data_IF_485700844913
#
_entry.id   IF_485700844913
#
_cell.length_a   1.000
_cell.length_b   1.000
_cell.length_c   1.000
_cell.angle_alpha   90.00
_cell.angle_beta   90.00
_cell.angle_gamma   90.00
#
_symmetry.space_group_name_H-M   'P 1'
#
loop_
_entity.id
_entity.type
_entity.pdbx_description
1 polymer ?
#
# COMPACT_ATOMS: atom_id res chain seq x y z
N UNK A 1 37.59 -26.18 32.46
CA UNK A 1 37.47 -26.29 30.55
C UNK A 1 36.07 -26.60 30.50
N UNK A 2 35.38 -25.69 30.31
CA UNK A 2 33.76 -25.48 29.27
C UNK A 2 34.07 -24.49 28.49
N UNK A 3 33.52 -25.20 27.17
CA UNK A 3 33.75 -24.56 25.89
C UNK A 3 32.95 -23.01 26.00
N UNK A 4 34.06 -22.12 24.70
CA UNK A 4 33.60 -20.75 24.13
C UNK A 4 31.84 -20.85 24.15
N UNK A 5 30.89 -20.22 24.86
CA UNK A 5 29.76 -19.63 23.91
C UNK A 5 30.57 -18.95 22.81
N UNK A 6 29.85 -18.89 21.74
CA UNK A 6 29.69 -18.49 20.31
C UNK A 6 29.34 -16.87 20.75
N UNK A 7 30.14 -15.76 20.21
CA UNK A 7 29.55 -14.44 20.65
C UNK A 7 28.28 -14.23 20.38
N UNK A 8 27.11 -13.78 20.57
CA UNK A 8 26.07 -13.42 19.59
C UNK A 8 26.27 -12.45 18.44
N UNK A 9 25.94 -13.04 17.19
CA UNK A 9 25.82 -12.23 16.02
C UNK A 9 25.42 -10.13 16.65
N UNK A 10 26.64 -9.30 16.24
CA UNK A 10 26.26 -8.27 16.42
C UNK A 10 24.67 -7.80 15.76
N UNK A 11 24.04 -6.95 16.53
CA UNK A 11 22.41 -6.67 16.50
C UNK A 11 22.10 -6.70 15.12
N UNK A 12 22.99 -6.02 14.20
CA UNK A 12 22.74 -5.96 12.79
C UNK A 12 22.62 -7.06 11.80
N UNK A 13 23.55 -8.01 12.06
CA UNK A 13 23.31 -9.27 11.09
C UNK A 13 22.14 -10.33 11.80
N UNK A 14 22.27 -10.33 12.99
CA UNK A 14 20.30 -10.48 13.21
C UNK A 14 19.19 -9.98 12.36
N UNK A 15 19.12 -8.43 12.55
CA UNK A 15 17.91 -7.66 11.71
C UNK A 15 18.31 -8.70 10.70
N UNK A 16 19.37 -8.38 9.97
CA UNK A 16 19.52 -8.78 8.46
C UNK A 16 19.03 -10.13 8.36
N UNK A 17 19.65 -11.06 9.04
CA UNK A 17 18.85 -12.70 8.82
C UNK A 17 16.96 -12.84 9.19
N UNK A 18 16.28 -11.94 10.05
CA UNK A 18 15.11 -11.61 10.30
C UNK A 18 14.40 -11.27 9.18
N UNK A 19 14.88 -10.67 8.63
CA UNK A 19 14.43 -9.91 6.88
C UNK A 19 14.12 -10.57 5.76
N UNK A 20 15.59 -11.21 5.54
CA UNK A 20 15.92 -12.46 4.61
C UNK A 20 14.57 -13.62 5.11
N UNK A 21 14.56 -14.14 6.61
CA UNK A 21 13.60 -14.96 6.78
C UNK A 21 12.23 -14.59 6.52
N UNK A 22 12.29 -13.15 6.88
CA UNK A 22 10.52 -12.84 6.49
C UNK A 22 9.85 -12.62 5.25
N UNK A 23 11.03 -12.33 4.36
CA UNK A 23 10.83 -12.72 2.74
C UNK A 23 10.61 -13.85 1.93
N UNK A 24 11.60 -14.62 2.67
CA UNK A 24 10.92 -16.82 2.25
C UNK A 24 9.64 -16.82 2.70
N UNK A 25 9.46 -16.46 4.12
CA UNK A 25 8.25 -16.60 4.29
C UNK A 25 6.86 -15.83 3.36
N UNK A 26 7.43 -14.68 3.37
CA UNK A 26 6.06 -14.19 2.46
C UNK A 26 6.12 -14.94 0.90
N UNK A 27 7.20 -15.68 0.20
CA UNK A 27 7.19 -16.14 -0.66
C UNK A 27 6.36 -17.20 -0.81
N UNK A 28 6.92 -18.23 0.31
CA UNK A 28 6.31 -19.79 0.77
C UNK A 28 4.69 -19.84 1.08
N UNK A 29 4.35 -18.34 1.41
CA UNK A 29 2.95 -18.22 1.84
C UNK A 29 2.17 -17.74 0.61
N UNK A 30 2.76 -16.90 -0.13
CA UNK A 30 2.08 -17.19 -1.49
C UNK A 30 1.98 -17.70 -2.35
N UNK A 31 2.88 -18.98 -2.16
CA UNK A 31 2.94 -20.02 -3.31
C UNK A 31 1.86 -21.23 -2.92
N UNK A 32 1.55 -20.88 -1.46
CA UNK A 32 0.92 -22.41 -1.06
C UNK A 32 -0.62 -21.83 -1.24
N UNK A 33 -0.78 -19.90 -0.39
CA UNK A 33 -2.33 -19.48 -1.18
C UNK A 33 -2.26 -19.66 -2.99
N UNK A 34 -1.73 -19.94 -3.64
CA UNK A 34 -1.95 -20.18 -5.19
C UNK A 34 -1.60 -21.76 -5.27
N UNK A 35 -1.77 -22.09 -4.73
CA UNK A 35 -1.77 -24.19 -4.54
C UNK A 35 -3.54 -24.38 -4.32
N UNK A 36 -3.75 -23.58 -2.79
CA UNK A 36 -4.93 -23.72 -2.45
C UNK A 36 -5.90 -23.02 -3.05
N UNK A 37 -5.78 -22.35 -4.34
CA UNK A 37 -6.73 -21.53 -5.01
C UNK A 37 -6.68 -22.11 -6.17
N UNK A 38 -5.68 -22.89 -6.47
CA UNK A 38 -5.14 -23.91 -7.97
C UNK A 38 -6.17 -25.52 -8.02
N UNK A 39 -6.39 -25.65 -6.72
CA UNK A 39 -7.11 -26.78 -6.08
C UNK A 39 -8.69 -26.78 -5.88
N UNK A 40 -8.86 -25.41 -5.48
CA UNK A 40 -10.42 -25.32 -5.03
C UNK A 40 -11.06 -24.34 -5.28
N UNK A 41 -10.41 -23.74 -6.68
CA UNK A 41 -10.87 -23.10 -7.64
C UNK A 41 -11.64 -21.31 -7.12
N UNK A 42 -12.61 -20.90 -8.11
CA UNK A 42 -13.49 -19.83 -7.50
C UNK A 42 -13.12 -18.84 -8.78
N UNK A 43 -14.85 -18.14 -8.50
CA UNK A 43 -14.92 -17.15 -9.88
C UNK A 43 -13.81 -16.61 -9.27
N UNK A 44 -13.24 -16.07 -10.79
CA UNK A 44 -12.39 -14.27 -10.13
C UNK A 44 -12.71 -13.59 -11.53
N UNK A 45 -11.54 -12.24 -11.10
CA UNK A 45 -12.31 -11.42 -11.95
C UNK A 45 -11.25 -10.29 -11.81
N UNK A 46 -10.77 -9.77 -13.17
CA UNK A 46 -9.46 -8.86 -13.16
C UNK A 46 -9.87 -7.76 -14.06
N UNK A 47 -9.59 -6.37 -13.65
CA UNK A 47 -9.85 -5.24 -14.57
C UNK A 47 -8.70 -5.67 -16.08
N UNK A 48 -7.66 -5.77 -15.75
CA UNK A 48 -6.94 -5.82 -16.78
C UNK A 48 -6.07 -7.50 -17.33
N UNK A 49 -7.00 -8.55 -17.23
CA UNK A 49 -7.00 -9.94 -17.25
C UNK A 49 -8.35 -10.46 -17.99
N UNK A 50 -8.29 -11.04 -18.85
CA UNK A 50 -9.63 -11.38 -19.38
C UNK A 50 -9.80 -13.26 -18.88
N UNK A 51 -8.96 -13.60 -18.51
CA UNK A 51 -8.97 -15.06 -17.51
C UNK A 51 -7.98 -15.04 -16.59
N UNK A 52 -8.71 -14.38 -15.39
CA UNK A 52 -8.06 -14.57 -13.84
C UNK A 52 -8.05 -15.86 -13.80
N UNK A 53 -6.65 -16.55 -13.76
CA UNK A 53 -6.11 -18.26 -12.88
C UNK A 53 -5.08 -17.79 -12.19
N UNK A 54 -5.05 -19.42 -11.31
CA UNK A 54 -3.90 -19.09 -10.73
C UNK A 54 -2.83 -18.71 -10.77
N UNK A 55 -1.98 -18.64 -12.31
CA UNK A 55 -0.86 -18.46 -12.90
C UNK A 55 -0.80 -16.77 -13.05
N UNK A 56 -2.26 -16.34 -13.25
CA UNK A 56 -2.31 -15.09 -13.46
C UNK A 56 -2.34 -14.36 -11.67
N UNK A 57 -2.91 -14.94 -10.56
CA UNK A 57 -3.01 -14.67 -9.47
C UNK A 57 -1.67 -15.15 -8.84
N UNK A 58 -0.49 -15.18 -9.34
CA UNK A 58 0.73 -16.25 -8.48
C UNK A 58 1.64 -14.89 -9.48
N UNK A 59 2.10 -14.45 -10.80
CA UNK A 59 2.39 -13.74 -11.31
C UNK A 59 2.38 -12.13 -10.52
N UNK A 60 0.57 -11.64 -9.97
CA UNK A 60 0.32 -10.39 -9.61
C UNK A 60 0.40 -10.13 -7.83
N UNK A 61 0.88 -10.98 -7.04
CA UNK A 61 1.20 -11.49 -6.09
C UNK A 61 2.69 -11.58 -5.90
N UNK A 62 3.50 -12.05 -6.67
CA UNK A 62 4.87 -12.65 -6.78
C UNK A 62 5.82 -10.97 -7.41
N UNK A 63 4.93 -10.42 -7.89
CA UNK A 63 5.79 -8.96 -8.58
C UNK A 63 6.13 -7.97 -7.65
N UNK A 64 7.26 -7.94 -7.40
CA UNK A 64 8.09 -7.34 -6.43
C UNK A 64 8.92 -6.41 -6.54
N UNK A 65 8.71 -5.62 -7.93
CA UNK A 65 10.01 -5.02 -8.75
C UNK A 65 9.62 -3.83 -9.44
N UNK A 66 10.47 -3.30 -9.79
CA UNK A 66 10.59 -1.96 -10.62
C UNK A 66 10.30 -2.52 -12.04
N UNK A 67 9.68 -2.06 -13.00
CA UNK A 67 9.77 -1.58 -14.67
C UNK A 67 10.66 -0.82 -14.62
N UNK A 68 11.23 -0.93 -15.79
CA UNK A 68 12.06 -0.16 -16.52
C UNK A 68 11.59 0.97 -16.65
N UNK A 69 11.93 2.12 -16.81
CA UNK A 69 11.89 3.32 -16.57
C UNK A 69 10.47 4.19 -15.47
N UNK A 70 10.16 3.33 -14.77
CA UNK A 70 8.99 3.75 -13.73
C UNK A 70 9.40 4.42 -13.37
N UNK A 71 8.62 5.67 -12.46
CA UNK A 71 8.66 6.34 -11.15
C UNK A 71 9.01 5.50 -10.27
N UNK A 72 10.20 5.91 -9.47
CA UNK A 72 10.21 5.20 -8.19
C UNK A 72 9.16 5.36 -6.91
N UNK A 73 8.19 6.11 -7.24
CA UNK A 73 7.30 6.57 -6.01
C UNK A 73 5.77 5.59 -6.44
N UNK A 74 5.85 5.05 -7.90
CA UNK A 74 4.34 4.40 -8.09
C UNK A 74 4.40 2.66 -7.63
N UNK A 75 3.89 2.25 -6.90
CA UNK A 75 3.25 1.43 -7.06
C UNK A 75 1.99 0.29 -7.57
N UNK A 76 2.79 -0.67 -8.52
CA UNK A 76 1.91 -1.29 -9.34
C UNK A 76 0.58 -1.63 -9.10
N UNK A 77 -0.62 -1.62 -9.45
CA UNK A 77 -2.14 -1.96 -9.02
C UNK A 77 -2.29 -2.93 -9.84
N UNK A 78 -2.80 -4.06 -9.29
CA UNK A 78 -3.47 -5.14 -9.78
C UNK A 78 -4.96 -5.76 -9.35
N UNK A 79 -5.89 -5.37 -9.80
CA UNK A 79 -7.52 -4.71 -9.53
C UNK A 79 -8.07 -5.84 -10.38
N UNK A 80 -8.67 -6.75 -9.19
CA UNK A 80 -9.66 -7.56 -9.17
C UNK A 80 -10.42 -8.17 -8.39
N UNK A 81 -11.50 -9.45 -8.23
CA UNK A 81 -12.09 -10.21 -7.34
C UNK A 81 -11.52 -11.25 -7.40
N UNK A 82 -11.79 -12.03 -6.37
CA UNK A 82 -11.41 -13.89 -6.00
C UNK A 82 -12.29 -14.18 -5.06
N UNK A 83 -13.75 -14.91 -5.68
CA UNK A 83 -14.32 -15.39 -4.41
C UNK A 83 -13.06 -16.43 -3.76
N UNK A 84 -13.23 -16.49 -2.66
CA UNK A 84 -12.41 -17.40 -1.89
C UNK A 84 -13.28 -17.95 -0.70
N UNK A 85 -13.01 -19.93 -0.77
CA UNK A 85 -13.33 -20.75 0.55
C UNK A 85 -13.02 -20.06 1.41
N UNK A 86 -13.22 -20.51 2.61
CA UNK A 86 -12.81 -20.40 3.83
C UNK A 86 -11.06 -20.72 4.26
N UNK A 87 -10.60 -21.82 3.44
CA UNK A 87 -9.14 -22.55 3.38
C UNK A 87 -8.23 -20.96 2.79
N UNK A 88 -8.88 -20.77 1.62
CA UNK A 88 -8.03 -19.64 1.26
C UNK A 88 -8.01 -18.38 1.90
N UNK A 89 -8.85 -18.10 2.00
CA UNK A 89 -9.10 -16.98 3.36
C UNK A 89 -8.20 -16.90 4.03
N UNK A 90 -8.12 -17.89 5.40
CA UNK A 90 -7.44 -18.12 6.01
C UNK A 90 -5.96 -18.04 5.69
N UNK A 91 -5.50 -18.65 5.01
CA UNK A 91 -3.73 -18.27 3.98
C UNK A 91 -3.41 -17.12 3.76
N UNK A 92 -5.04 -16.29 2.78
CA UNK A 92 -4.45 -14.89 2.66
C UNK A 92 -4.51 -14.08 4.09
N UNK A 93 -5.23 -14.70 5.13
CA UNK A 93 -4.43 -13.95 6.57
C UNK A 93 -3.09 -14.46 7.11
N UNK A 94 -2.83 -15.42 6.44
CA UNK A 94 -1.03 -15.82 6.75
C UNK A 94 -0.27 -15.13 5.81
N UNK A 95 -0.65 -14.72 4.79
CA UNK A 95 0.48 -14.44 3.53
C UNK A 95 0.53 -12.62 4.42
N UNK A 96 -0.70 -12.10 4.66
CA UNK A 96 -0.89 -10.29 5.85
C UNK A 96 -0.21 -10.10 6.86
N UNK A 97 -0.32 -11.92 7.47
CA UNK A 97 1.00 -11.66 8.70
C UNK A 97 2.42 -11.51 8.51
N UNK A 98 2.67 -12.77 7.45
CA UNK A 98 3.93 -12.44 7.19
C UNK A 98 4.51 -11.15 6.40
N UNK A 99 3.68 -10.27 5.60
CA UNK A 99 4.27 -9.57 5.04
C UNK A 99 4.15 -8.18 6.13
N UNK A 100 3.27 -8.17 7.02
CA UNK A 100 3.30 -7.24 8.42
C UNK A 100 4.45 -7.69 9.04
N UNK A 101 5.48 -9.04 9.13
CA UNK A 101 6.04 -8.93 9.97
C UNK A 101 7.51 -8.58 9.18
N UNK A 102 7.45 -8.89 7.77
CA UNK A 102 8.67 -8.30 6.93
C UNK A 102 8.62 -6.70 7.19
N UNK A 103 7.72 -5.89 7.01
CA UNK A 103 7.34 -4.48 7.01
C UNK A 103 7.92 -3.91 8.51
N UNK A 104 7.27 -4.54 9.52
CA UNK A 104 8.26 -4.89 11.19
C UNK A 104 9.27 -4.72 11.17
N UNK A 105 10.52 -5.58 10.66
CA UNK A 105 11.45 -5.74 10.72
C UNK A 105 12.30 -5.05 9.50
N UNK A 106 11.73 -4.19 8.38
CA UNK A 106 12.52 -3.10 7.82
C UNK A 106 12.48 -1.95 8.63
N UNK A 107 11.36 -1.77 9.43
CA UNK A 107 10.60 -0.04 9.77
C UNK A 107 11.71 -0.32 11.31
N UNK A 108 12.27 -1.80 11.93
CA UNK A 108 13.47 -1.58 13.05
C UNK A 108 15.01 -1.18 12.52
N UNK A 109 15.03 -1.87 11.09
CA UNK A 109 16.17 -1.83 10.30
C UNK A 109 16.47 0.03 9.88
N UNK A 110 15.20 0.27 9.77
CA UNK A 110 15.53 2.00 9.29
C UNK A 110 15.38 3.31 10.45
N UNK A 111 15.44 2.54 11.72
CA UNK A 111 15.42 3.29 13.05
C UNK A 111 17.16 2.71 13.57
N UNK A 112 17.48 1.77 13.11
CA UNK A 112 18.81 1.55 14.00
C UNK A 112 19.62 1.68 12.57
N UNK A 113 19.72 1.94 11.23
CA UNK A 113 20.95 2.34 10.34
C UNK A 113 20.07 1.97 8.85
N UNK A 114 19.58 3.36 8.44
CA UNK A 114 18.84 3.63 7.38
C UNK A 114 19.76 3.29 5.96
N UNK A 115 20.97 3.50 5.94
CA UNK A 115 22.02 3.32 4.93
C UNK A 115 22.24 1.55 4.43
N UNK A 116 21.67 0.73 5.53
CA UNK A 116 22.06 -1.18 4.71
C UNK A 116 20.76 -1.08 4.02
N UNK A 117 19.87 -0.60 3.46
CA UNK A 117 18.47 -1.23 2.78
C UNK A 117 18.90 -0.59 1.33
N UNK A 118 19.38 -0.30 0.89
CA UNK A 118 20.28 -0.53 -0.58
C UNK A 118 21.24 -1.66 -0.35
N UNK A 119 21.76 -1.87 0.32
CA UNK A 119 22.69 -3.43 -0.04
C UNK A 119 21.20 -4.63 0.28
N UNK A 120 20.36 -4.69 1.19
CA UNK A 120 19.38 -5.30 1.17
C UNK A 120 18.32 -5.79 0.04
N UNK A 121 18.32 -4.54 -0.17
CA UNK A 121 17.48 -4.94 -1.83
C UNK A 121 18.12 -5.82 -2.96
N UNK A 122 19.61 -5.65 -2.60
CA UNK A 122 20.11 -6.13 -3.65
C UNK A 122 20.76 -7.54 -3.31
N UNK A 123 20.18 -8.06 -2.24
CA UNK A 123 20.49 -9.52 -1.40
C UNK A 123 18.98 -10.40 -1.78
N UNK A 124 18.12 -9.71 -0.93
CA UNK A 124 16.84 -10.80 -1.43
C UNK A 124 16.46 -11.32 -2.47
N UNK A 125 16.72 -10.72 -3.63
CA UNK A 125 16.24 -11.33 -4.76
C UNK A 125 17.51 -12.50 -5.43
N UNK A 126 18.85 -12.53 -4.86
CA UNK A 126 19.55 -13.98 -4.96
C UNK A 126 19.26 -14.44 -4.52
N UNK A 127 18.24 -15.20 -3.28
CA UNK A 127 17.84 -16.30 -2.34
C UNK A 127 16.70 -16.91 -3.19
N UNK A 128 15.74 -16.06 -4.12
CA UNK A 128 14.79 -16.67 -4.76
C UNK A 128 15.44 -16.56 -6.71
N UNK A 129 15.92 -17.68 -7.05
CA UNK A 129 16.70 -17.29 -8.44
C UNK A 129 15.53 -17.27 -9.31
N UNK A 130 14.22 -18.69 -9.11
CA UNK A 130 13.45 -18.62 -9.71
C UNK A 130 12.51 -17.29 -10.12
N UNK A 131 12.17 -16.64 -8.89
CA UNK A 131 11.35 -15.12 -9.11
C UNK A 131 12.21 -13.47 -9.79
N UNK A 132 13.81 -14.29 -9.77
CA UNK A 132 14.85 -13.70 -10.48
C UNK A 132 14.98 -13.41 -11.89
N UNK A 133 14.72 -15.17 -12.45
CA UNK A 133 15.00 -15.47 -13.57
C UNK A 133 14.35 -14.51 -14.58
N UNK A 134 13.09 -14.52 -14.30
CA UNK A 134 12.13 -13.74 -15.32
C UNK A 134 13.01 -11.98 -15.53
N UNK A 135 13.52 -11.68 -14.53
CA UNK A 135 14.08 -10.37 -14.57
C UNK A 135 15.26 -10.05 -15.02
N UNK A 136 15.88 -11.07 -15.09
CA UNK A 136 17.90 -10.83 -15.12
C UNK A 136 17.77 -10.64 -16.89
N UNK A 137 16.82 -11.02 -18.05
CA UNK A 137 16.47 -11.17 -19.06
C UNK A 137 16.10 -9.83 -19.17
N UNK A 138 15.44 -8.59 -18.48
CA UNK A 138 15.36 -7.32 -18.66
C UNK A 138 16.55 -5.71 -18.09
N UNK A 139 17.24 -6.50 -17.83
CA UNK A 139 18.96 -5.60 -16.84
C UNK A 139 18.12 -4.57 -15.65
N UNK A 140 18.78 -5.78 -14.98
CA UNK A 140 18.41 -5.18 -13.33
C UNK A 140 16.82 -5.09 -12.64
N UNK A 141 16.30 -5.72 -12.26
CA UNK A 141 15.21 -5.73 -11.77
C UNK A 141 15.61 -5.08 -10.19
N UNK A 142 14.88 -4.38 -9.94
CA UNK A 142 14.95 -3.24 -8.28
C UNK A 142 14.31 -4.31 -7.70
N UNK A 143 14.52 -4.13 -6.27
CA UNK A 143 13.26 -5.17 -5.79
C UNK A 143 12.40 -3.46 -5.19
N UNK A 144 10.98 -3.36 -5.34
CA UNK A 144 10.34 -2.33 -5.05
C UNK A 144 9.33 -3.26 -3.39
N UNK A 145 10.12 -2.60 -2.34
CA UNK A 145 10.05 -3.30 -0.68
C UNK A 145 8.19 -2.78 -0.72
N UNK A 146 7.41 -1.71 -1.02
CA UNK A 146 6.15 -1.22 -0.60
C UNK A 146 5.68 -2.39 -1.50
N UNK A 147 6.15 -3.53 -2.42
CA UNK A 147 4.79 -4.00 -3.27
C UNK A 147 5.31 -5.94 -2.74
N UNK A 148 6.24 -5.82 -1.49
CA UNK A 148 6.43 -7.12 -0.99
C UNK A 148 5.59 -6.85 0.40
N UNK A 149 5.46 -5.90 0.69
CA UNK A 149 4.41 -5.96 2.47
C UNK A 149 2.56 -5.39 2.06
N UNK A 150 2.81 -4.64 1.28
CA UNK A 150 1.15 -4.34 0.37
C UNK A 150 0.17 -5.52 1.02
N UNK A 151 -0.95 -5.20 1.92
CA UNK A 151 -2.01 -6.63 2.27
C UNK A 151 -2.45 -6.91 1.31
N UNK A 152 -3.12 -7.80 1.25
CA UNK A 152 -3.86 -8.76 0.11
C UNK A 152 -5.20 -8.14 0.62
N UNK A 153 -6.40 -7.62 0.15
CA UNK A 153 -7.33 -6.73 0.63
C UNK A 153 -8.57 -7.91 0.91
N UNK A 154 -9.13 -7.80 1.98
CA UNK A 154 -10.03 -9.11 2.18
C UNK A 154 -12.01 -8.57 2.91
N UNK A 155 -13.00 -8.98 2.21
CA UNK A 155 -13.72 -8.75 2.77
C UNK A 155 -14.24 -9.76 4.12
N UNK A 156 -14.81 -8.62 4.84
CA UNK A 156 -15.14 -9.01 6.45
C UNK A 156 -16.31 -10.26 6.10
N UNK A 157 -17.31 -10.34 5.64
CA UNK A 157 -17.88 -11.14 5.63
C UNK A 157 -18.91 -11.70 4.21
N UNK A 158 -19.53 -12.53 3.48
CA UNK A 158 -20.24 -12.66 2.02
C UNK A 158 -20.72 -10.97 1.73
N UNK A 159 -20.46 -11.20 0.28
CA UNK A 159 -21.31 -9.81 -0.47
C UNK A 159 -22.59 -9.72 -1.08
N UNK A 160 -22.97 -9.27 -1.06
CA UNK A 160 -24.57 -9.06 -1.79
C UNK A 160 -23.97 -7.87 -3.37
N UNK A 161 -22.64 -7.33 -3.23
CA UNK A 161 -22.63 -6.65 -4.51
C UNK A 161 -21.08 -5.70 -4.02
N UNK A 162 -20.50 -5.50 -5.09
CA UNK A 162 -19.20 -4.88 -5.04
C UNK A 162 -19.16 -3.63 -6.08
N UNK A 163 -18.75 -2.27 -5.98
CA UNK A 163 -18.72 -1.37 -6.83
C UNK A 163 -17.56 -0.37 -6.51
N UNK A 164 -16.68 -0.90 -7.87
CA UNK A 164 -15.37 -0.12 -7.97
C UNK A 164 -15.04 0.55 -9.00
N UNK A 165 -14.70 2.01 -8.34
CA UNK A 165 -14.52 3.40 -9.01
C UNK A 165 -12.92 3.86 -8.69
N UNK A 166 -12.46 4.77 -10.03
CA UNK A 166 -11.31 5.24 -9.84
C UNK A 166 -11.78 6.46 -8.84
N UNK A 167 -10.84 6.86 -7.90
CA UNK A 167 -11.07 8.24 -6.77
C UNK A 167 -9.65 8.71 -7.47
N UNK A 168 -9.93 9.85 -8.28
CA UNK A 168 -8.44 10.97 -8.71
C UNK A 168 -8.57 12.06 -7.81
N UNK A 169 -9.39 12.53 -6.98
CA UNK A 169 -9.89 13.44 -5.77
C UNK A 169 -8.75 13.44 -4.67
N UNK A 170 -8.05 12.31 -4.32
CA UNK A 170 -8.10 11.90 -3.31
C UNK A 170 -6.66 13.00 -2.52
N UNK A 171 -6.91 13.43 -1.02
CA UNK A 171 -5.88 14.20 -0.51
C UNK A 171 -5.81 13.66 0.78
N UNK A 172 -4.47 13.77 1.00
CA UNK A 172 -3.77 12.99 2.21
C UNK A 172 -3.53 14.75 3.09
N UNK A 173 -4.25 14.74 3.85
CA UNK A 173 -4.64 15.52 4.94
C UNK A 173 -3.88 15.90 6.28
N UNK A 174 -2.37 16.29 6.66
CA UNK A 174 -2.11 16.19 8.03
C UNK A 174 -2.59 17.31 8.65
N UNK A 175 -2.88 17.52 10.23
CA UNK A 175 -2.93 18.37 10.83
C UNK A 175 -1.91 18.69 11.13
N UNK A 176 -1.49 19.76 11.54
CA UNK A 176 0.20 20.33 11.83
C UNK A 176 -0.20 21.49 12.90
N UNK A 177 0.59 22.25 13.68
CA UNK A 177 0.54 23.27 14.40
C UNK A 177 1.77 24.12 13.51
N UNK A 178 1.62 25.17 14.14
CA UNK A 178 2.09 26.34 13.88
C UNK A 178 3.56 26.51 13.51
N UNK A 179 4.06 25.89 15.21
CA UNK A 179 5.69 25.63 15.47
C UNK A 179 5.69 24.34 14.32
N UNK A 180 5.20 23.17 14.21
CA UNK A 180 5.61 22.23 13.25
C UNK A 180 5.78 22.86 11.34
N UNK A 181 4.93 24.29 11.16
CA UNK A 181 4.84 24.44 10.09
C UNK A 181 6.02 25.34 10.25
N UNK A 182 6.37 26.18 11.11
CA UNK A 182 7.77 26.80 10.85
C UNK A 182 9.01 26.10 11.04
N UNK A 183 9.08 24.76 11.86
CA UNK A 183 9.86 24.04 11.48
C UNK A 183 10.26 23.63 10.15
N UNK A 184 9.32 23.39 9.01
CA UNK A 184 9.53 22.90 7.86
C UNK A 184 9.37 23.95 6.66
N UNK A 185 9.11 25.33 7.26
CA UNK A 185 10.06 26.43 6.07
C UNK A 185 11.33 26.72 6.59
N UNK A 186 12.02 26.40 8.10
CA UNK A 186 13.03 26.36 8.39
C UNK A 186 13.82 25.52 7.84
N UNK A 187 13.54 24.51 6.82
CA UNK A 187 14.53 23.68 6.46
C UNK A 187 14.78 23.82 4.81
N UNK A 188 14.15 24.70 4.53
CA UNK A 188 14.81 25.51 3.29
C UNK A 188 15.89 26.85 3.21
N UNK A 189 15.92 27.40 2.05
CA UNK A 189 16.85 28.32 2.52
C UNK A 189 15.80 29.62 2.64
N UNK A 190 15.74 30.26 4.03
CA UNK A 190 15.61 31.13 4.70
C UNK A 190 15.51 32.61 4.09
N UNK A 191 16.51 32.64 3.44
CA UNK A 191 16.80 33.86 2.73
C UNK A 191 16.14 34.16 1.60
N UNK A 192 15.35 32.90 0.77
CA UNK A 192 14.79 32.83 -0.36
C UNK A 192 13.18 33.85 -0.47
N UNK A 193 13.24 34.98 -0.64
CA UNK A 193 11.61 35.87 -0.65
C UNK A 193 10.68 35.28 -0.34
N UNK A 194 10.15 33.85 -1.08
CA UNK A 194 8.93 33.27 -1.20
C UNK A 194 9.32 32.92 0.02
N UNK A 195 10.11 32.31 0.94
CA UNK A 195 10.46 31.86 2.60
C UNK A 195 10.02 32.88 3.28
N UNK A 196 10.53 33.86 3.03
CA UNK A 196 10.29 35.10 4.56
C UNK A 196 9.07 35.62 4.01
N UNK A 197 8.71 35.62 3.27
CA UNK A 197 6.76 36.25 2.79
C UNK A 197 6.23 35.16 3.94
N UNK A 198 6.31 34.09 3.58
CA UNK A 198 5.70 32.46 4.63
C UNK A 198 6.02 32.61 5.97
N UNK A 199 7.21 32.84 6.36
CA UNK A 199 7.45 32.64 7.47
C UNK A 199 6.95 34.02 8.32
N UNK A 200 6.48 35.49 7.55
CA UNK A 200 5.90 36.22 8.05
C UNK A 200 4.56 36.08 8.50
N UNK A 201 3.92 35.77 7.21
CA UNK A 201 2.45 35.34 7.18
C UNK A 201 2.37 34.23 8.83
N UNK A 202 2.91 33.55 9.03
CA UNK A 202 3.30 31.98 10.14
C UNK A 202 2.91 32.91 11.19
N UNK A 203 3.50 34.16 11.53
CA UNK A 203 4.08 35.12 12.25
C UNK A 203 2.72 35.75 13.02
N UNK A 204 2.17 36.21 11.98
CA UNK A 204 1.14 36.48 11.77
C UNK A 204 -0.69 35.95 12.39
N UNK A 205 -0.49 34.71 12.73
CA UNK A 205 -1.81 34.06 13.35
C UNK A 205 -1.53 33.33 14.87
N UNK A 206 -2.10 33.28 15.48
CA UNK A 206 -2.02 32.55 16.55
C UNK A 206 -1.65 31.15 16.43
N UNK A 207 -0.88 30.93 17.98
CA UNK A 207 0.17 29.80 17.63
C UNK A 207 -0.69 28.70 17.46
N UNK A 208 -2.00 28.78 18.70
CA UNK A 208 -2.19 27.67 18.81
C UNK A 208 -3.74 27.68 17.78
N UNK A 209 -3.78 27.81 16.17
CA UNK A 209 -4.18 27.80 15.08
C UNK A 209 -3.84 26.68 14.08
N UNK A 210 -4.95 25.55 14.64
CA UNK A 210 -4.67 24.36 13.85
C UNK A 210 -4.49 24.44 12.03
N UNK A 211 -3.47 23.98 11.71
CA UNK A 211 -3.28 23.98 10.16
C UNK A 211 -3.37 22.45 9.74
N UNK A 212 -3.45 22.74 8.11
CA UNK A 212 -3.42 21.39 7.53
C UNK A 212 -2.22 21.37 6.20
N UNK A 213 -1.63 20.59 6.17
CA UNK A 213 -0.41 19.83 4.97
C UNK A 213 -1.34 18.97 4.28
N UNK A 214 -1.99 19.91 3.02
CA UNK A 214 -2.47 18.69 1.82
C UNK A 214 -1.98 18.25 0.83
N UNK A 215 -1.63 17.14 0.14
CA UNK A 215 -1.20 16.63 -0.37
C UNK A 215 -1.90 15.91 -1.48
N UNK A 216 -2.26 16.48 -2.72
CA UNK A 216 -2.94 15.36 -4.00
C UNK A 216 -2.37 14.30 -4.01
N UNK A 217 -3.24 12.70 -3.97
CA UNK A 217 -2.97 11.72 -4.14
C UNK A 217 -3.05 11.29 -5.55
N UNK A 218 -2.46 10.62 -6.12
CA UNK A 218 -1.98 9.67 -7.05
C UNK A 218 -3.70 9.35 -7.47
N UNK A 219 -4.57 8.79 -8.39
CA UNK A 219 -5.63 8.14 -8.72
C UNK A 219 -5.73 6.76 -8.10
N UNK A 220 -6.41 6.51 -7.33
CA UNK A 220 -6.56 4.86 -6.68
C UNK A 220 -7.62 4.53 -7.27
N UNK A 221 -8.16 2.73 -7.17
CA UNK A 221 -9.41 2.26 -7.12
C UNK A 221 -10.02 1.92 -5.35
N UNK A 222 -11.51 2.73 -5.78
CA UNK A 222 -11.94 2.29 -4.24
C UNK A 222 -13.00 1.19 -4.48
N UNK A 223 -13.48 0.17 -3.65
CA UNK A 223 -14.05 -0.52 -3.74
C UNK A 223 -15.07 -0.30 -2.65
N UNK A 224 -16.16 -0.12 -3.20
CA UNK A 224 -17.64 0.12 -2.26
C UNK A 224 -18.14 -1.28 -2.10
N UNK A 225 -18.01 -2.34 -0.75
CA UNK A 225 -18.53 -3.45 -0.22
C UNK A 225 -19.94 -3.31 0.05
N UNK A 226 -20.89 -4.42 -0.18
CA UNK A 226 -22.07 -4.11 0.08
C UNK A 226 -22.45 -5.62 0.63
N UNK A 227 -22.82 -5.98 2.21
CA UNK A 227 -22.46 -7.26 2.77
C UNK A 227 -24.16 -7.49 2.29
N UNK A 228 -24.22 -9.19 1.99
CA UNK A 228 -24.94 -9.98 2.14
C UNK A 228 -26.08 -9.76 3.22
N UNK A 229 -25.47 -9.95 4.51
CA UNK A 229 -26.09 -9.20 5.83
C UNK A 229 -25.62 -8.48 6.72
N UNK A 230 -26.29 -7.57 7.30
CA UNK A 230 -25.23 -6.68 7.93
C UNK A 230 -24.13 -7.71 8.77
N UNK A 231 -22.87 -5.98 9.19
CA UNK A 231 -22.14 -7.16 9.96
C UNK A 231 -22.65 -7.20 11.83
N UNK A 232 -21.87 -7.41 12.59
CA UNK A 232 -22.22 -7.70 13.92
C UNK A 232 -22.04 -5.96 14.95
N UNK A 233 -21.71 -5.27 13.76
CA UNK A 233 -22.14 -3.82 14.43
C UNK A 233 -23.24 -2.75 13.78
N UNK A 234 -23.93 -3.54 12.29
CA UNK A 234 -24.86 -2.89 11.98
C UNK A 234 -24.93 -2.64 10.63
N UNK A 235 -23.30 -2.36 10.75
CA UNK A 235 -23.03 -1.82 8.68
C UNK A 235 -22.82 -3.16 7.74
N UNK A 236 -24.01 -2.33 6.92
CA UNK A 236 -24.36 -3.17 5.69
C UNK A 236 -23.40 -2.59 4.52
N UNK A 237 -22.45 -1.79 4.47
CA UNK A 237 -21.81 -1.14 3.94
C UNK A 237 -20.27 -1.01 4.15
N UNK A 238 -18.99 -1.26 3.36
CA UNK A 238 -17.76 -0.30 3.79
C UNK A 238 -16.82 0.14 2.52
N UNK A 239 -16.88 1.35 2.01
CA UNK A 239 -15.66 1.87 0.89
C UNK A 239 -13.84 1.70 1.48
N UNK A 240 -13.08 0.90 1.01
CA UNK A 240 -12.02 0.72 1.03
C UNK A 240 -11.22 1.13 -0.28
N UNK A 241 -9.38 1.15 0.30
CA UNK A 241 -8.70 1.41 -1.25
C UNK A 241 -8.77 -0.06 -1.61
N UNK A 242 -8.39 -0.35 -3.08
CA UNK A 242 -7.69 -1.37 -3.18
C UNK A 242 -6.47 -0.97 -4.33
N UNK A 243 -5.83 -2.11 -4.28
CA UNK A 243 -4.31 -2.16 -5.27
C UNK A 243 -4.10 -3.36 -5.24
N UNK A 244 -4.66 -4.54 -4.87
CA UNK A 244 -4.98 -5.64 -5.36
C UNK A 244 -6.20 -6.60 -5.10
N UNK A 245 -5.89 -7.86 -5.73
CA UNK A 245 -7.47 -8.13 -5.36
C UNK A 245 -8.03 -8.55 -4.23
N UNK A 246 -9.04 -8.37 -4.30
CA UNK A 246 -10.07 -8.04 -3.32
C UNK A 246 -10.87 -10.12 -3.19
N UNK A 247 -10.33 -10.77 -1.70
CA UNK A 247 -10.89 -11.81 -1.81
C UNK A 247 -12.06 -11.63 -1.19
N UNK A 248 -12.99 -12.31 -1.48
CA UNK A 248 -14.48 -12.30 -0.93
C UNK A 248 -14.87 -13.86 -0.29
N UNK A 249 -15.33 -14.15 0.48
CA UNK A 249 -15.97 -15.03 1.36
C UNK A 249 -17.50 -15.45 0.17
N UNK A 250 -16.98 -16.48 0.01
CA UNK A 250 -17.88 -17.36 -1.17
C UNK A 250 -18.40 -18.53 -0.92
N UNK A 251 -19.09 -18.95 -0.20
CA UNK A 251 -19.36 -21.01 0.20
C UNK A 251 -19.48 -21.46 -1.39
N UNK A 252 -20.70 -20.78 -2.63
CA UNK A 252 -20.94 -21.27 -3.53
C UNK A 252 -19.57 -21.03 -4.83
N UNK A 253 -18.27 -20.46 -4.03
CA UNK A 253 -17.42 -20.25 -5.26
C UNK A 253 -17.66 -19.20 -6.60
N UNK A 254 -19.52 -18.09 -6.32
CA UNK A 254 -19.26 -17.43 -7.01
C UNK A 254 -18.93 -15.52 -6.47
N UNK A 255 -18.62 -14.89 -7.48
CA UNK A 255 -18.25 -12.95 -7.58
C UNK A 255 -20.02 -12.80 -6.82
N UNK A 256 -20.02 -11.78 -6.09
CA UNK A 256 -21.14 -11.37 -6.09
C UNK A 256 -21.31 -10.46 -7.07
N UNK A 257 -23.10 -9.55 -6.94
CA UNK A 257 -22.74 -8.60 -8.45
C UNK A 257 -21.74 -7.27 -8.33
N UNK A 258 -20.89 -7.17 -9.29
CA UNK A 258 -19.82 -6.23 -9.43
C UNK A 258 -19.77 -5.46 -11.01
N UNK A 259 -19.69 -4.13 -11.01
CA UNK A 259 -19.47 -3.33 -11.88
C UNK A 259 -18.22 -3.39 -12.63
N UNK A 260 -18.15 -3.10 -14.00
CA UNK A 260 -16.37 -3.22 -14.47
C UNK A 260 -16.07 -1.45 -14.53
N UNK A 261 -15.05 -0.61 -13.85
CA UNK A 261 -14.72 0.26 -14.17
C UNK A 261 -14.07 0.82 -15.32
N UNK A 262 -14.10 1.76 -15.54
CA UNK A 262 -12.61 2.11 -16.79
C UNK A 262 -11.70 1.86 -16.61
N UNK A 263 -10.73 1.04 -17.15
CA UNK A 263 -9.78 0.66 -17.31
C UNK A 263 -8.45 1.81 -16.77
N UNK A 264 -8.56 2.74 -16.72
CA UNK A 264 -7.90 4.21 -16.14
C UNK A 264 -8.78 4.99 -15.22
N UNK A 265 -8.20 6.21 -15.07
CA UNK A 265 -8.39 6.57 -14.44
C UNK A 265 -9.45 7.96 -14.94
N UNK A 266 -10.38 8.02 -15.06
CA UNK A 266 -11.06 9.65 -15.97
C UNK A 266 -10.48 10.81 -15.11
N UNK A 267 -9.92 11.96 -16.38
CA UNK A 267 -9.29 12.88 -15.96
C UNK A 267 -10.25 13.89 -15.16
N UNK A 268 -11.14 14.04 -15.61
CA UNK A 268 -12.31 14.53 -14.99
C UNK A 268 -13.46 14.10 -13.93
N UNK A 269 -13.48 15.40 -12.60
CA UNK A 269 -14.14 15.06 -11.91
C UNK A 269 -15.44 15.24 -11.94
N UNK A 270 -16.26 14.23 -12.45
CA UNK A 270 -18.03 14.07 -12.30
C UNK A 270 -18.61 13.87 -11.27
N UNK A 271 -17.81 14.34 -9.89
CA UNK A 271 -18.98 14.58 -8.62
C UNK A 271 -18.44 15.60 -8.01
N UNK A 272 -19.49 16.60 -8.07
CA UNK A 272 -19.79 17.78 -6.57
C UNK A 272 -18.76 17.64 -6.10
N UNK A 273 -18.10 19.07 -5.62
CA UNK A 273 -17.91 19.51 -3.96
C UNK A 273 -18.04 18.90 -2.96
N UNK A 274 -17.62 18.45 -2.30
CA UNK A 274 -18.03 17.66 -1.35
C UNK A 274 -18.70 19.03 -0.46
N UNK A 275 -19.12 19.53 0.30
CA UNK A 275 -19.97 20.36 1.10
C UNK A 275 -18.73 20.64 2.45
N UNK A 276 -18.12 19.46 3.11
CA UNK A 276 -17.56 19.46 3.92
C UNK A 276 -16.04 19.98 3.95
N UNK A 277 -15.53 20.24 2.73
CA UNK A 277 -14.51 21.28 2.57
C UNK A 277 -14.52 22.41 3.64
N UNK A 278 -14.07 21.93 4.88
CA UNK A 278 -13.38 22.89 5.73
C UNK A 278 -11.84 23.55 5.33
N UNK A 279 -11.40 23.44 3.71
CA UNK A 279 -10.07 24.24 3.70
C UNK A 279 -10.52 25.27 3.37
N UNK A 280 -9.40 26.30 3.26
CA UNK A 280 -9.32 27.65 2.23
C UNK A 280 -8.73 26.92 0.83
N UNK A 281 -9.47 27.66 0.06
CA UNK A 281 -9.30 27.44 -1.72
C UNK A 281 -8.02 27.24 -2.19
N UNK A 282 -7.04 28.61 -1.30
CA UNK A 282 -5.44 28.66 -1.57
C UNK A 282 -4.44 28.18 -0.53
N UNK A 283 -3.64 27.36 -1.11
CA UNK A 283 -2.66 27.39 0.49
C UNK A 283 -2.27 28.99 1.18
N UNK A 284 -2.30 28.79 2.09
CA UNK A 284 -1.85 29.68 3.30
C UNK A 284 -0.33 29.68 3.22
N UNK A 285 0.58 28.69 3.20
CA UNK A 285 1.98 28.37 2.65
C UNK A 285 1.98 27.48 1.55
N UNK A 286 2.29 28.20 -0.01
CA UNK A 286 2.65 27.62 -0.66
C UNK A 286 3.86 26.75 -0.98
N UNK A 287 4.82 26.76 -0.33
CA UNK A 287 5.86 26.04 -0.21
C UNK A 287 5.79 24.72 0.44
N UNK A 288 5.11 24.79 1.53
CA UNK A 288 4.95 23.14 1.96
C UNK A 288 3.49 23.13 2.01
N UNK A 289 2.65 23.22 0.93
CA UNK A 289 0.80 23.15 0.78
C UNK A 289 -0.03 23.30 2.19
N UNK A 290 0.17 23.94 2.84
CA UNK A 290 -0.34 24.42 4.08
C UNK A 290 -1.60 25.13 4.10
N UNK A 291 -2.54 24.80 4.46
CA UNK A 291 -3.65 25.56 4.11
C UNK A 291 -3.87 25.75 5.78
N UNK A 292 -5.37 27.01 5.64
CA UNK A 292 -6.36 26.59 6.99
C UNK A 292 -7.15 26.64 6.98
N UNK A 293 -7.95 25.86 7.92
CA UNK A 293 -9.40 25.63 7.96
C UNK A 293 -10.23 27.07 8.16
N UNK A 294 -11.51 26.76 7.15
CA UNK A 294 -12.73 27.85 7.37
C UNK A 294 -13.42 27.53 9.10
#
# INVERSE_FOLDING_TARGET
MTPNGTPAPPPLYHLQAELENAFDEIVARIEALIEIYRREGGAAWALEEATPDADWLRRILLDFWYEEGQDGRVTRSYIGLVAASQALLDEVGRVNRAKAQFSGVLERIRQEDATLIPGLKALLPARHPALNAQLRDQGLARLHLKQCWRALPTADAPLSRVRMAWYASGRSIKKLSVREAERKLMAFDTEAPHIRIQLRHLAGIPDGEPLAQVQKQAPLMRANVFFAEPLADGRSRRAMNVALPLFIPSPDGRLPDYNRPPPFPQPERTRAKRSDERLEDEPFLPSIRVYRYR
#
